data_IF_091264098603
#
_entry.id   IF_091264098603
#
_cell.length_a   1.000
_cell.length_b   1.000
_cell.length_c   1.000
_cell.angle_alpha   90.00
_cell.angle_beta   90.00
_cell.angle_gamma   90.00
#
_symmetry.space_group_name_H-M   'P 1'
#
loop_
_entity.id
_entity.type
_entity.pdbx_description
1 polymer ?
#
# COMPACT_ATOMS: atom_id res chain seq x y z
N UNK A 1 -17.44 8.07 13.43
CA UNK A 1 -17.19 9.40 13.97
C UNK A 1 -18.08 10.40 12.76
N UNK A 2 -17.53 10.52 11.75
CA UNK A 2 -17.71 11.44 10.40
C UNK A 2 -19.52 11.11 10.10
N UNK A 3 -20.03 10.14 10.93
CA UNK A 3 -21.14 10.24 10.62
C UNK A 3 -22.49 11.14 11.65
N UNK A 4 -22.14 10.39 12.92
CA UNK A 4 -22.48 11.60 14.08
C UNK A 4 -22.24 13.14 13.62
N UNK A 5 -21.14 13.88 12.87
CA UNK A 5 -21.00 15.08 12.81
C UNK A 5 -21.53 15.94 11.68
N UNK A 6 -21.98 14.83 10.26
CA UNK A 6 -22.74 15.23 9.31
C UNK A 6 -24.48 14.99 10.41
N UNK A 7 -24.85 13.89 10.76
CA UNK A 7 -26.06 14.00 11.37
C UNK A 7 -26.17 14.88 12.64
N UNK A 8 -25.53 15.94 12.70
CA UNK A 8 -25.46 16.85 14.17
C UNK A 8 -25.57 18.18 13.38
N UNK A 9 -24.97 18.69 12.14
CA UNK A 9 -25.25 19.44 11.25
C UNK A 9 -26.30 19.35 10.58
N UNK A 10 -26.31 18.30 9.88
CA UNK A 10 -28.20 18.07 9.39
C UNK A 10 -28.83 18.77 10.29
N UNK A 11 -28.84 18.10 11.75
CA UNK A 11 -30.33 18.79 12.50
C UNK A 11 -29.38 20.43 13.37
N UNK A 12 -28.99 20.87 12.41
CA UNK A 12 -28.76 22.17 12.95
C UNK A 12 -27.95 22.53 13.94
N UNK A 13 -27.19 21.81 14.58
CA UNK A 13 -26.48 21.99 15.32
C UNK A 13 -25.14 22.85 15.63
N UNK A 14 -24.99 23.24 14.20
CA UNK A 14 -24.06 24.48 14.01
C UNK A 14 -24.24 24.76 12.33
N UNK A 15 -24.16 26.02 12.24
CA UNK A 15 -24.18 26.21 10.49
C UNK A 15 -23.18 26.46 10.02
N UNK A 16 -22.19 26.16 9.98
CA UNK A 16 -20.70 25.61 10.01
C UNK A 16 -19.81 24.81 10.03
N UNK A 17 -19.45 23.42 9.72
CA UNK A 17 -18.63 22.64 9.94
C UNK A 17 -17.22 22.61 8.97
N UNK A 18 -16.22 22.64 9.20
CA UNK A 18 -15.20 22.51 8.61
C UNK A 18 -14.08 21.48 9.27
N UNK A 19 -14.09 20.40 8.04
CA UNK A 19 -13.02 19.17 8.09
C UNK A 19 -11.77 19.80 7.35
N UNK A 20 -10.43 19.62 8.98
CA UNK A 20 -9.08 20.06 8.97
C UNK A 20 -8.59 19.09 8.40
N UNK A 21 -8.36 18.13 6.92
CA UNK A 21 -7.39 17.45 6.99
C UNK A 21 -5.99 17.36 7.42
N UNK A 22 -5.48 16.41 8.70
CA UNK A 22 -4.30 16.56 9.56
C UNK A 22 -3.29 15.06 8.99
N UNK A 23 -2.28 15.38 8.59
CA UNK A 23 -1.42 14.43 8.38
C UNK A 23 -0.18 14.22 9.80
N UNK A 24 0.27 13.11 10.59
CA UNK A 24 1.20 13.58 11.10
C UNK A 24 2.20 12.15 11.11
N UNK A 25 3.39 12.70 10.40
CA UNK A 25 4.32 11.28 10.12
C UNK A 25 5.21 11.56 11.18
N UNK A 26 5.67 10.44 12.05
CA UNK A 26 6.86 10.57 12.91
C UNK A 26 8.00 9.44 12.23
N UNK A 27 9.15 9.93 12.45
CA UNK A 27 10.26 9.49 12.28
C UNK A 27 10.31 8.07 12.86
N UNK A 28 9.70 7.89 14.04
CA UNK A 28 9.50 6.72 14.72
C UNK A 28 8.52 6.42 15.69
N UNK A 29 7.81 5.37 15.61
CA UNK A 29 6.25 4.94 16.23
C UNK A 29 6.48 4.02 17.29
N UNK A 30 5.96 4.42 18.13
CA UNK A 30 5.77 3.88 19.62
C UNK A 30 5.10 2.33 19.74
N UNK A 31 5.27 1.51 19.96
CA UNK A 31 4.46 0.58 20.27
C UNK A 31 4.73 -0.69 18.97
N UNK A 32 5.53 -0.82 18.20
CA UNK A 32 5.62 -1.32 16.72
C UNK A 32 5.38 -3.00 17.01
N UNK A 33 6.09 -3.52 18.75
CA UNK A 33 5.71 -4.56 19.10
C UNK A 33 4.47 -4.89 19.01
N UNK A 34 3.42 -4.39 19.79
CA UNK A 34 2.13 -4.44 20.38
C UNK A 34 1.56 -4.02 18.63
N UNK A 35 1.58 -3.51 17.52
CA UNK A 35 0.90 -3.72 16.64
C UNK A 35 1.27 -5.10 15.24
N UNK A 36 2.72 -5.35 15.83
CA UNK A 36 3.13 -6.44 15.28
C UNK A 36 2.38 -7.55 15.92
N UNK A 37 2.09 -7.80 17.24
CA UNK A 37 1.08 -9.16 18.20
C UNK A 37 -0.21 -8.94 17.43
N UNK A 38 -0.66 -8.00 17.50
CA UNK A 38 -2.14 -7.78 17.14
C UNK A 38 -1.87 -8.37 15.38
N UNK A 39 -1.62 -7.57 14.50
CA UNK A 39 -1.19 -7.84 13.07
C UNK A 39 -1.07 -9.54 12.59
N UNK A 40 -0.06 -10.23 13.68
CA UNK A 40 0.31 -11.44 13.51
C UNK A 40 -0.68 -12.44 14.24
N UNK A 41 -2.15 -11.94 15.15
CA UNK A 41 -2.97 -12.87 15.22
C UNK A 41 -2.27 -13.06 16.54
N UNK A 42 -1.81 -12.46 17.49
CA UNK A 42 -1.53 -12.60 18.67
C UNK A 42 -3.03 -11.58 19.73
N UNK A 43 -3.56 -12.18 20.38
CA UNK A 43 -5.04 -11.39 20.95
C UNK A 43 -4.31 -10.37 21.58
N UNK A 44 -5.16 -9.19 21.12
CA UNK A 44 -5.41 -7.92 21.65
C UNK A 44 -4.76 -8.04 23.70
N UNK A 45 -3.67 -7.59 24.09
CA UNK A 45 -3.44 -7.59 25.34
C UNK A 45 -3.85 -6.35 26.05
N UNK A 46 -5.35 -6.37 26.96
CA UNK A 46 -5.98 -5.37 27.32
C UNK A 46 -4.89 -4.93 28.61
N UNK A 47 -4.22 -3.60 27.77
CA UNK A 47 -3.26 -2.51 28.36
C UNK A 47 -4.07 -1.95 29.15
N UNK A 48 -4.47 -1.34 30.25
CA UNK A 48 -4.77 -0.38 31.01
C UNK A 48 -3.63 1.21 30.95
N UNK A 49 -4.54 1.94 31.42
CA UNK A 49 -3.81 3.38 31.47
C UNK A 49 -2.43 3.24 32.98
N UNK A 50 -2.53 2.26 33.11
CA UNK A 50 -1.24 2.10 33.85
C UNK A 50 -0.25 1.62 33.29
N UNK A 51 -0.23 1.37 32.22
CA UNK A 51 0.95 0.73 31.40
C UNK A 51 1.59 1.44 30.46
N UNK A 52 0.58 2.55 29.72
CA UNK A 52 0.80 3.90 29.46
C UNK A 52 1.59 4.72 30.33
N UNK A 53 1.34 4.90 31.34
CA UNK A 53 1.82 5.81 32.58
C UNK A 53 3.62 5.03 32.55
N UNK A 54 3.54 4.33 32.04
CA UNK A 54 4.94 3.57 32.45
C UNK A 54 5.98 3.28 31.31
N UNK A 55 5.36 3.18 30.13
CA UNK A 55 5.53 3.93 28.89
C UNK A 55 6.27 5.24 28.80
N UNK A 56 5.64 5.93 29.00
CA UNK A 56 5.62 7.10 28.72
C UNK A 56 6.46 7.76 30.09
N UNK A 57 6.79 7.10 31.03
CA UNK A 57 7.67 7.89 32.04
C UNK A 57 9.21 7.03 32.07
N UNK A 58 9.56 5.86 30.95
CA UNK A 58 10.60 4.94 30.53
C UNK A 58 10.91 6.38 29.38
N UNK A 59 9.40 6.61 28.25
CA UNK A 59 9.89 6.63 26.93
C UNK A 59 10.66 8.23 27.09
N UNK A 60 11.26 9.02 27.96
CA UNK A 60 11.31 10.48 28.20
C UNK A 60 12.87 10.87 27.77
N UNK A 61 13.71 9.45 27.50
CA UNK A 61 15.09 9.60 27.88
C UNK A 61 15.73 8.99 26.82
N UNK A 62 15.24 8.81 25.40
CA UNK A 62 15.57 8.45 24.24
C UNK A 62 15.02 9.59 23.89
N UNK A 63 16.06 10.08 22.32
CA UNK A 63 15.56 11.17 20.96
C UNK A 63 14.55 9.99 20.13
N UNK A 64 13.10 10.36 20.16
CA UNK A 64 12.47 9.91 19.40
C UNK A 64 12.08 10.39 17.63
N UNK A 65 13.30 11.18 17.46
CA UNK A 65 13.63 11.72 16.31
C UNK A 65 12.81 12.90 16.03
N UNK A 66 11.94 13.25 14.96
CA UNK A 66 10.96 14.19 14.68
C UNK A 66 9.49 13.85 14.38
N UNK A 67 8.67 14.83 14.91
CA UNK A 67 7.01 14.69 14.35
C UNK A 67 6.96 15.89 13.44
N UNK A 68 6.15 15.34 12.84
CA UNK A 68 6.02 16.40 11.13
C UNK A 68 4.61 16.09 11.14
N UNK A 69 3.73 17.59 11.35
CA UNK A 69 2.38 17.89 11.22
C UNK A 69 2.35 18.73 9.87
N UNK A 70 1.32 18.25 9.14
CA UNK A 70 0.78 19.38 7.63
C UNK A 70 -0.49 18.90 7.96
N UNK A 71 -0.95 20.21 7.47
CA UNK A 71 -2.63 20.48 7.14
C UNK A 71 -3.11 20.22 5.73
N UNK A 72 -4.00 19.64 4.99
CA UNK A 72 -4.63 19.91 4.15
C UNK A 72 -5.97 20.49 3.66
N UNK A 73 -5.87 21.33 2.67
CA UNK A 73 -6.96 21.81 1.71
C UNK A 73 -8.39 21.52 2.99
N UNK A 74 -8.93 22.44 3.53
CA UNK A 74 -10.29 22.32 4.38
C UNK A 74 -11.10 22.41 3.35
N UNK A 75 -12.21 21.39 3.94
CA UNK A 75 -13.26 20.92 3.52
C UNK A 75 -14.61 21.04 3.98
N UNK A 76 -15.25 22.32 3.59
CA UNK A 76 -16.55 22.91 4.34
C UNK A 76 -17.68 21.72 4.08
N UNK A 77 -18.73 21.22 5.22
CA UNK A 77 -19.16 20.67 4.92
C UNK A 77 -21.09 21.00 4.07
N UNK A 78 -20.64 22.14 4.53
CA UNK A 78 -21.93 22.38 3.60
C UNK A 78 -22.02 22.79 2.09
N UNK A 79 -20.49 22.92 1.72
CA UNK A 79 -20.24 22.99 0.09
C UNK A 79 -20.01 21.47 -0.47
N UNK A 80 -19.41 20.84 0.20
CA UNK A 80 -19.57 19.25 0.02
C UNK A 80 -20.69 18.76 -0.21
N UNK A 81 -21.79 18.98 0.78
CA UNK A 81 -22.73 18.34 0.79
C UNK A 81 -24.07 18.85 -0.72
N UNK A 82 -23.55 20.52 -0.88
CA UNK A 82 -24.47 19.94 -2.45
C UNK A 82 -24.06 19.67 -3.43
N UNK A 83 -22.94 20.06 -3.71
CA UNK A 83 -21.71 18.97 -4.61
C UNK A 83 -22.23 17.42 -4.65
N UNK A 84 -22.09 16.99 -3.67
CA UNK A 84 -22.99 15.50 -3.40
C UNK A 84 -24.50 14.93 -3.58
N UNK A 85 -25.32 15.97 -3.27
CA UNK A 85 -26.54 15.98 -3.00
C UNK A 85 -27.59 16.15 -4.66
N UNK A 86 -26.46 17.20 -5.34
CA UNK A 86 -26.90 17.04 -6.66
C UNK A 86 -26.78 15.44 -7.50
N UNK A 87 -25.99 14.66 -6.94
CA UNK A 87 -25.91 13.07 -7.62
C UNK A 87 -27.31 12.41 -7.47
N UNK A 88 -27.92 12.39 -8.00
CA UNK A 88 -29.51 11.51 -8.36
C UNK A 88 -29.08 10.00 -7.84
N UNK A 89 -29.78 9.18 -7.27
CA UNK A 89 -30.18 7.96 -7.08
C UNK A 89 -29.73 7.10 -6.03
N UNK A 90 -30.14 7.56 -4.85
CA UNK A 90 -30.04 7.22 -3.28
C UNK A 90 -31.16 7.12 -2.90
N UNK A 91 -31.75 5.89 -2.21
CA UNK A 91 -32.82 5.74 -1.09
C UNK A 91 -32.56 6.30 0.10
N UNK A 92 -31.45 6.56 0.64
CA UNK A 92 -30.75 7.57 1.70
C UNK A 92 -29.75 7.78 1.11
N UNK A 93 -29.67 9.35 1.16
CA UNK A 93 -28.25 10.93 0.31
C UNK A 93 -27.34 10.08 1.54
N UNK A 94 -27.62 9.51 3.14
CA UNK A 94 -26.78 9.68 3.80
C UNK A 94 -26.13 8.13 3.94
N UNK A 95 -26.30 7.61 3.08
CA UNK A 95 -25.46 6.24 3.18
C UNK A 95 -23.83 6.52 2.39
N UNK A 96 -24.13 7.23 1.00
CA UNK A 96 -23.63 7.72 0.49
C UNK A 96 -22.43 9.02 0.51
N UNK A 97 -23.00 9.88 1.46
CA UNK A 97 -22.87 11.07 1.72
C UNK A 97 -21.02 11.01 2.81
N UNK A 98 -21.95 9.69 3.49
CA UNK A 98 -20.50 9.92 4.37
C UNK A 98 -19.08 8.63 4.35
N UNK A 99 -19.55 8.01 3.37
CA UNK A 99 -18.37 8.02 2.41
C UNK A 99 -17.52 8.71 1.45
N UNK A 100 -18.10 9.38 0.72
CA UNK A 100 -17.74 9.96 0.07
C UNK A 100 -16.87 11.24 0.57
N UNK A 101 -17.33 11.63 1.59
CA UNK A 101 -16.42 12.52 2.59
C UNK A 101 -15.56 12.03 3.44
N UNK A 102 -15.66 10.79 3.76
CA UNK A 102 -14.58 10.04 4.30
C UNK A 102 -13.04 9.79 3.27
N UNK A 103 -12.97 9.30 2.24
CA UNK A 103 -12.88 9.37 1.00
C UNK A 103 -12.17 10.40 0.83
N UNK A 104 -12.75 12.16 0.84
CA UNK A 104 -12.66 13.57 -0.12
C UNK A 104 -11.42 13.82 1.44
N UNK A 105 -11.17 13.26 2.68
CA UNK A 105 -10.71 13.75 4.18
C UNK A 105 -9.39 12.58 3.57
N UNK A 106 -9.70 11.67 3.44
CA UNK A 106 -8.30 10.69 3.41
C UNK A 106 -7.18 11.01 1.92
N UNK A 107 -7.70 11.25 1.07
CA UNK A 107 -7.54 11.50 0.02
C UNK A 107 -6.75 12.84 0.28
N UNK A 108 -7.18 14.20 0.64
CA UNK A 108 -6.31 15.15 1.71
C UNK A 108 -5.67 15.06 2.68
N UNK A 109 -5.57 13.75 2.92
CA UNK A 109 -4.23 13.43 4.25
C UNK A 109 -3.23 13.69 3.47
N UNK A 110 -3.40 11.90 2.49
CA UNK A 110 -2.48 11.41 1.60
C UNK A 110 -1.45 12.45 1.08
N UNK A 111 -2.00 13.66 0.50
CA UNK A 111 -2.06 14.52 -0.76
C UNK A 111 -1.06 15.50 0.17
N UNK A 112 -0.99 15.50 1.38
CA UNK A 112 -0.08 16.24 2.34
C UNK A 112 0.86 15.45 3.37
N UNK A 113 0.50 13.92 3.09
CA UNK A 113 1.80 13.55 3.99
C UNK A 113 3.13 13.67 3.13
N UNK A 114 4.27 13.63 4.45
CA UNK A 114 5.26 14.04 3.64
C UNK A 114 6.05 12.67 4.12
N UNK A 115 7.32 11.98 2.84
CA UNK A 115 7.69 11.19 2.84
C UNK A 115 9.01 11.65 3.64
N UNK A 116 9.59 10.76 4.18
CA UNK A 116 10.83 10.58 5.29
C UNK A 116 11.75 9.59 4.16
N UNK A 117 12.88 9.76 4.44
CA UNK A 117 14.22 9.21 4.33
C UNK A 117 14.16 7.30 5.10
N UNK A 118 13.91 7.25 6.53
CA UNK A 118 13.19 5.97 6.41
C UNK A 118 12.50 5.72 6.08
N UNK A 119 11.18 6.09 5.58
CA UNK A 119 10.03 5.18 4.68
C UNK A 119 10.66 5.12 3.53
N UNK A 120 11.71 5.74 2.86
CA UNK A 120 12.20 5.02 1.58
C UNK A 120 13.51 3.63 2.08
N UNK A 121 13.90 4.19 2.82
CA UNK A 121 14.94 2.93 3.16
C UNK A 121 14.39 1.72 3.69
N UNK A 122 13.34 2.13 3.86
CA UNK A 122 12.32 0.64 4.60
C UNK A 122 11.65 0.38 3.06
N UNK A 123 10.96 0.66 2.69
CA UNK A 123 10.82 1.03 1.31
C UNK A 123 11.65 -0.40 0.18
N UNK A 124 13.16 0.71 0.04
CA UNK A 124 14.20 -0.27 -0.20
C UNK A 124 14.36 -2.02 0.14
N UNK A 125 15.00 -1.98 1.46
CA UNK A 125 15.09 -2.94 2.03
C UNK A 125 14.46 -4.14 2.41
N UNK A 126 12.82 -3.62 2.10
CA UNK A 126 11.59 -4.59 2.41
C UNK A 126 11.19 -5.12 0.90
N UNK A 127 11.78 -4.14 -0.36
CA UNK A 127 11.79 -4.36 -1.86
C UNK A 127 13.01 -6.07 -2.09
N UNK A 128 13.67 -6.33 -1.32
CA UNK A 128 14.78 -6.97 -1.43
C UNK A 128 14.42 -8.36 -0.77
N UNK A 129 13.24 -8.82 -0.75
CA UNK A 129 12.42 -9.66 -0.09
C UNK A 129 13.28 -10.49 1.33
N UNK A 130 14.16 -10.12 2.39
CA UNK A 130 14.68 -10.08 3.25
C UNK A 130 15.81 -10.85 3.04
N UNK A 131 16.64 -10.12 2.04
CA UNK A 131 18.06 -10.39 1.49
C UNK A 131 18.91 -8.78 2.14
N UNK A 132 19.63 -9.08 2.05
CA UNK A 132 20.83 -8.47 3.03
C UNK A 132 21.24 -7.32 1.73
N UNK A 133 21.40 -6.10 2.09
CA UNK A 133 21.89 -5.22 1.30
C UNK A 133 23.34 -4.54 1.55
N UNK A 134 24.24 -4.59 0.49
CA UNK A 134 25.43 -3.15 1.11
C UNK A 134 24.83 -1.77 1.30
N UNK A 135 25.73 -1.27 1.43
CA UNK A 135 25.27 0.07 1.57
C UNK A 135 25.67 1.13 0.17
N UNK A 136 26.30 0.13 -0.74
CA UNK A 136 26.17 1.04 -1.92
C UNK A 136 25.03 0.51 -3.05
N UNK A 137 24.25 -0.58 -2.13
CA UNK A 137 23.44 -1.53 -3.27
C UNK A 137 22.01 -0.72 -2.62
N UNK A 138 21.89 -0.27 -1.25
CA UNK A 138 20.95 0.69 -1.17
C UNK A 138 20.74 2.58 -1.74
N UNK A 139 22.24 2.83 -1.37
CA UNK A 139 21.67 4.15 -2.65
C UNK A 139 21.78 4.15 -3.72
N UNK A 140 21.68 3.05 -4.48
CA UNK A 140 21.87 3.06 -6.10
C UNK A 140 19.84 2.69 -5.75
N UNK A 141 19.61 1.99 -5.26
CA UNK A 141 18.53 1.66 -5.56
C UNK A 141 17.22 2.64 -4.90
N UNK A 142 18.16 3.99 -4.30
CA UNK A 142 17.17 4.92 -3.35
C UNK A 142 17.32 6.16 -4.10
N UNK A 143 18.60 6.32 -5.20
CA UNK A 143 18.90 7.79 -6.19
C UNK A 143 17.70 7.23 -7.39
N UNK A 144 16.75 6.72 -7.85
CA UNK A 144 16.35 6.90 -8.78
C UNK A 144 14.63 6.87 -8.44
N UNK A 145 14.57 6.25 -7.12
CA UNK A 145 13.18 6.53 -6.55
C UNK A 145 13.16 8.41 -5.77
N UNK A 146 14.33 8.78 -5.21
CA UNK A 146 14.47 10.36 -5.26
C UNK A 146 14.57 10.71 -6.20
N UNK A 147 14.88 10.65 -7.77
CA UNK A 147 14.59 11.68 -8.95
C UNK A 147 12.97 11.66 -9.49
N UNK A 148 12.61 10.62 -8.59
CA UNK A 148 11.08 10.12 -8.96
C UNK A 148 10.41 11.37 -8.27
N UNK A 149 10.18 11.61 -7.00
CA UNK A 149 9.58 12.67 -6.07
C UNK A 149 9.91 14.10 -6.86
N UNK A 150 11.43 14.20 -6.51
CA UNK A 150 11.91 15.62 -7.32
C UNK A 150 11.15 15.80 -8.32
N UNK A 151 10.88 14.94 -9.77
CA UNK A 151 10.32 15.28 -10.90
C UNK A 151 9.15 15.72 -10.17
N UNK A 152 8.04 14.97 -9.65
CA UNK A 152 6.90 15.21 -9.00
C UNK A 152 6.54 16.34 -8.03
N UNK A 153 7.78 17.13 -7.47
CA UNK A 153 7.90 17.63 -6.21
C UNK A 153 6.47 17.20 -5.16
N UNK A 154 7.01 15.77 -4.76
CA UNK A 154 6.18 15.11 -3.78
C UNK A 154 6.47 15.66 -2.35
N UNK A 155 5.80 15.64 -1.22
CA UNK A 155 5.79 16.39 0.22
C UNK A 155 6.50 15.17 0.62
N UNK A 156 8.01 16.02 1.07
CA UNK A 156 9.24 15.60 1.45
C UNK A 156 9.16 16.08 2.80
N UNK A 157 9.74 15.53 4.22
CA UNK A 157 10.29 15.89 5.48
C UNK A 157 11.41 17.20 5.14
N UNK A 158 11.99 16.64 4.32
CA UNK A 158 13.32 17.42 4.12
C UNK A 158 13.68 16.96 2.47
N UNK A 159 14.81 17.94 1.61
CA UNK A 159 15.29 17.81 0.60
C UNK A 159 15.61 16.07 0.39
N UNK A 160 15.05 15.37 -0.82
CA UNK A 160 15.57 14.32 -0.58
C UNK A 160 16.91 14.04 -1.73
N UNK A 161 17.78 14.21 -0.65
CA UNK A 161 19.24 14.14 -1.67
C UNK A 161 20.13 13.01 -1.29
N UNK A 162 19.96 11.63 -2.33
CA UNK A 162 20.97 10.17 -1.88
C UNK A 162 22.33 10.27 -2.60
N UNK A 163 22.90 11.87 -3.36
CA UNK A 163 24.42 12.35 -3.43
C UNK A 163 25.11 11.92 -2.10
N UNK A 164 24.43 12.26 -1.56
CA UNK A 164 25.49 12.61 0.06
C UNK A 164 24.94 11.20 1.18
N UNK A 165 25.92 10.51 1.65
CA UNK A 165 25.75 9.01 2.12
C UNK A 165 25.13 9.65 3.64
N UNK A 166 25.28 10.71 4.17
CA UNK A 166 24.41 11.03 5.54
C UNK A 166 23.14 10.81 5.67
N UNK A 167 22.22 11.52 4.83
CA UNK A 167 20.73 11.05 5.39
C UNK A 167 20.66 9.52 5.30
N UNK A 168 21.14 8.56 4.91
CA UNK A 168 20.74 7.15 4.28
C UNK A 168 21.41 6.30 5.07
N UNK A 169 22.78 6.96 5.76
CA UNK A 169 23.85 6.47 7.36
C UNK A 169 22.70 6.96 8.55
N UNK A 170 22.32 8.46 8.36
CA UNK A 170 21.34 8.76 9.46
C UNK A 170 19.84 8.35 9.63
N UNK A 171 19.84 7.60 9.00
CA UNK A 171 18.20 6.84 8.62
C UNK A 171 18.42 5.57 9.30
N UNK A 172 19.14 4.60 8.66
CA UNK A 172 20.06 3.24 9.34
C UNK A 172 20.22 3.64 10.40
N UNK A 173 21.30 4.10 10.78
CA UNK A 173 21.27 4.55 12.34
C UNK A 173 20.42 4.47 13.22
N UNK A 174 19.03 5.52 12.46
CA UNK A 174 18.23 5.30 14.00
C UNK A 174 17.16 3.57 13.53
N UNK A 175 17.22 3.37 12.72
CA UNK A 175 16.49 2.17 12.15
C UNK A 175 17.12 1.03 12.94
N UNK A 176 18.56 0.59 13.01
CA UNK A 176 19.25 -0.32 13.93
C UNK A 176 18.93 0.24 15.37
N UNK A 177 19.17 1.29 15.99
CA UNK A 177 18.95 1.79 17.02
C UNK A 177 17.53 1.18 17.86
N UNK A 178 16.37 1.39 17.10
CA UNK A 178 15.35 0.64 17.12
C UNK A 178 15.18 -0.76 17.08
N UNK A 179 16.17 -1.09 16.43
CA UNK A 179 15.77 -2.95 16.29
C UNK A 179 14.96 -3.25 14.74
N UNK A 180 14.79 -2.18 13.81
CA UNK A 180 13.80 -2.57 12.32
C UNK A 180 15.02 -3.09 11.83
N UNK A 181 16.07 -2.56 11.69
CA UNK A 181 16.98 -2.79 10.76
C UNK A 181 18.23 -3.81 11.83
N UNK A 182 18.53 -4.59 11.10
CA UNK A 182 19.95 -5.36 11.48
C UNK A 182 21.37 -4.76 10.60
N UNK A 183 22.66 -4.94 11.17
CA UNK A 183 23.38 -4.33 10.30
C UNK A 183 24.27 -5.62 10.79
N UNK A 184 25.34 -6.30 9.74
CA UNK A 184 26.24 -7.39 10.25
C UNK A 184 27.25 -6.91 9.47
N UNK A 185 28.49 -7.33 10.15
CA UNK A 185 29.48 -6.71 9.63
C UNK A 185 30.29 -7.84 8.07
N UNK A 186 30.54 -7.26 7.45
CA UNK A 186 30.91 -7.90 5.90
C UNK A 186 32.54 -7.84 5.95
N UNK A 187 33.47 -8.49 5.18
CA UNK A 187 34.24 -8.26 4.97
C UNK A 187 35.03 -7.03 4.06
N UNK A 188 34.10 -6.55 3.51
CA UNK A 188 34.67 -5.28 2.24
C UNK A 188 33.43 -4.21 2.55
N UNK A 189 32.18 -4.21 3.00
CA UNK A 189 31.54 -3.42 3.50
C UNK A 189 30.56 -4.00 4.41
N UNK A 190 29.63 -3.64 5.46
CA UNK A 190 28.61 -3.98 5.97
C UNK A 190 27.73 -4.19 4.79
N UNK A 191 26.46 -5.14 5.83
CA UNK A 191 25.01 -5.41 5.17
C UNK A 191 24.32 -4.86 6.14
N UNK A 192 23.18 -4.76 5.46
CA UNK A 192 22.04 -4.73 6.04
C UNK A 192 20.68 -5.25 5.77
N UNK A 193 20.02 -5.63 6.63
CA UNK A 193 18.57 -6.48 6.74
C UNK A 193 17.35 -6.04 7.36
N UNK A 194 16.38 -6.04 6.89
CA UNK A 194 15.07 -5.76 8.16
C UNK A 194 15.50 -7.10 9.02
N UNK A 195 15.37 -6.78 10.42
CA UNK A 195 15.21 -7.45 11.41
C UNK A 195 14.41 -8.67 11.43
N UNK A 196 14.64 -9.95 11.85
CA UNK A 196 13.40 -10.68 12.53
C UNK A 196 12.44 -10.31 12.90
N UNK A 197 11.02 -10.62 12.46
CA UNK A 197 10.21 -10.36 12.59
C UNK A 197 10.04 -9.16 13.00
N UNK A 198 10.35 -8.03 12.54
CA UNK A 198 10.14 -6.74 12.14
C UNK A 198 9.97 -5.88 10.95
N UNK A 199 9.60 -7.12 9.81
CA UNK A 199 9.36 -6.53 8.38
C UNK A 199 7.47 -6.58 8.30
N UNK A 200 6.58 -6.68 9.37
CA UNK A 200 5.28 -5.84 9.55
C UNK A 200 5.45 -4.33 10.09
N UNK A 201 6.30 -3.92 10.94
CA UNK A 201 6.98 -2.70 11.58
C UNK A 201 7.56 -1.82 10.77
N UNK A 202 8.58 -2.67 9.65
CA UNK A 202 8.95 -1.83 8.69
C UNK A 202 8.12 -1.44 7.33
N UNK A 203 6.87 -2.39 7.39
CA UNK A 203 5.86 -1.63 6.54
C UNK A 203 5.11 -1.05 7.00
N UNK A 204 5.15 -0.72 8.04
CA UNK A 204 3.85 0.65 8.34
C UNK A 204 4.82 2.02 7.40
N UNK A 205 6.29 2.05 8.13
CA UNK A 205 6.92 3.46 7.56
C UNK A 205 6.76 3.07 5.84
N UNK A 206 7.11 1.99 5.31
CA UNK A 206 6.67 2.18 3.94
C UNK A 206 5.35 2.40 3.43
N UNK A 207 3.95 1.73 4.05
CA UNK A 207 2.91 2.00 3.76
C UNK A 207 2.58 3.57 4.12
N UNK A 208 2.89 4.41 4.68
CA UNK A 208 2.62 5.47 4.75
C UNK A 208 3.39 6.40 3.61
N UNK A 209 3.25 6.39 2.63
CA UNK A 209 4.21 7.00 1.63
C UNK A 209 3.70 5.70 0.69
N UNK A 210 3.33 5.05 0.33
CA UNK A 210 3.41 4.19 -0.59
C UNK A 210 2.36 4.57 -2.04
N UNK A 211 1.48 4.73 -1.21
CA UNK A 211 0.04 5.57 -2.33
C UNK A 211 0.64 6.57 -2.77
N UNK A 212 1.74 7.47 -3.56
CA UNK A 212 2.68 8.25 -3.89
C UNK A 212 3.11 7.56 -5.61
N UNK A 213 3.25 6.26 -5.24
CA UNK A 213 4.13 5.33 -6.27
C UNK A 213 2.94 4.07 -7.09
N UNK A 214 1.50 4.52 -6.47
CA UNK A 214 0.65 2.89 -6.86
C UNK A 214 -0.09 3.44 -7.89
N UNK A 215 -0.19 4.22 -8.72
CA UNK A 215 -0.66 4.55 -9.76
C UNK A 215 0.49 4.58 -11.28
N UNK A 216 1.42 4.67 -11.21
CA UNK A 216 2.56 4.26 -11.75
C UNK A 216 3.18 2.46 -11.66
N UNK A 217 2.93 2.17 -10.30
CA UNK A 217 3.20 0.84 -10.29
C UNK A 217 2.38 -0.37 -11.06
N UNK A 218 0.70 0.67 -10.67
CA UNK A 218 -0.34 -0.27 -11.49
C UNK A 218 -0.40 -0.20 -13.33
N UNK A 219 0.36 1.14 -13.48
CA UNK A 219 0.80 1.27 -15.18
C UNK A 219 1.40 0.33 -15.44
N UNK A 220 3.06 0.07 -14.93
CA UNK A 220 3.72 -0.98 -15.06
C UNK A 220 3.22 -2.41 -15.05
N UNK A 221 2.50 -2.42 -14.11
CA UNK A 221 1.55 -3.90 -14.43
C UNK A 221 0.67 -4.12 -15.50
N UNK A 222 0.10 -3.24 -15.51
CA UNK A 222 -1.18 -3.06 -16.54
C UNK A 222 -0.47 -3.19 -18.04
N UNK A 223 0.72 -2.56 -18.21
CA UNK A 223 1.78 -2.87 -19.43
C UNK A 223 2.37 -3.86 -19.99
N UNK A 224 2.75 -4.59 -18.79
CA UNK A 224 2.93 -6.05 -18.78
C UNK A 224 1.83 -7.14 -18.66
N UNK A 225 0.69 -6.62 -18.62
CA UNK A 225 -0.55 -7.77 -18.83
C UNK A 225 -0.99 -7.56 -20.16
N UNK A 226 -0.66 -6.57 -21.09
CA UNK A 226 -1.25 -6.74 -22.08
C UNK A 226 0.10 -7.12 -23.59
N UNK A 227 0.91 -7.61 -22.93
CA UNK A 227 1.99 -7.95 -23.55
C UNK A 227 1.78 -8.78 -25.07
N UNK A 228 0.86 -9.91 -24.81
CA UNK A 228 0.18 -10.51 -26.00
C UNK A 228 -0.94 -9.85 -26.76
N UNK A 229 -1.56 -8.77 -26.31
CA UNK A 229 -2.53 -8.41 -26.62
C UNK A 229 -2.46 -7.56 -27.99
N UNK A 230 -3.21 -7.95 -29.25
CA UNK A 230 -2.98 -7.04 -30.06
C UNK A 230 -3.65 -5.69 -30.39
N UNK A 231 -4.34 -5.65 -29.65
CA UNK A 231 -5.05 -4.39 -28.85
C UNK A 231 -4.48 -3.38 -27.75
N UNK A 232 -3.05 -3.64 -27.20
CA UNK A 232 -2.68 -3.30 -26.04
C UNK A 232 -2.63 -2.14 -25.43
N UNK A 233 -2.42 -1.21 -26.82
CA UNK A 233 -2.50 0.28 -26.50
C UNK A 233 -4.12 0.93 -26.07
N UNK A 234 -5.30 0.03 -26.43
CA UNK A 234 -6.72 0.08 -25.70
C UNK A 234 -6.46 -0.34 -24.41
N UNK A 235 -6.28 -1.31 -24.56
CA UNK A 235 -6.23 -2.33 -23.27
C UNK A 235 -5.75 -1.92 -21.71
N UNK A 236 -4.74 -1.76 -22.30
CA UNK A 236 -3.89 -1.12 -20.92
C UNK A 236 -4.53 -0.81 -20.18
N UNK A 237 -5.65 0.44 -20.66
CA UNK A 237 -6.48 1.41 -19.67
C UNK A 237 -7.27 0.68 -18.53
N UNK A 238 -7.98 -0.69 -19.81
CA UNK A 238 -8.81 -1.93 -19.18
C UNK A 238 -7.84 -2.54 -17.79
N UNK A 239 -6.88 -3.07 -18.34
CA UNK A 239 -5.86 -3.48 -17.34
C UNK A 239 -5.97 -3.07 -16.03
N UNK A 240 -5.48 -1.47 -16.46
CA UNK A 240 -4.81 -0.56 -15.21
C UNK A 240 -6.43 -0.39 -14.45
N UNK A 241 -7.53 -0.66 -15.01
CA UNK A 241 -9.10 -0.16 -14.15
C UNK A 241 -9.26 -1.79 -13.23
N UNK A 242 -8.67 -3.04 -14.10
CA UNK A 242 -8.66 -4.21 -13.07
C UNK A 242 -8.11 -4.32 -12.00
N UNK A 243 -7.11 -3.46 -12.35
CA UNK A 243 -6.10 -3.79 -11.08
C UNK A 243 -6.01 -2.28 -9.61
N UNK A 244 -6.79 -1.31 -10.46
CA UNK A 244 -7.15 -0.33 -9.56
C UNK A 244 -8.43 -1.03 -8.52
N UNK A 245 -9.42 -2.00 -8.97
CA UNK A 245 -10.50 -2.64 -8.52
C UNK A 245 -10.12 -3.89 -8.03
N UNK A 246 -9.04 -4.48 -8.16
CA UNK A 246 -8.35 -5.07 -7.15
C UNK A 246 -8.07 -4.68 -6.29
N UNK A 247 -6.71 -3.20 -5.92
CA UNK A 247 -6.64 -2.89 -5.57
C UNK A 247 -7.67 -1.77 -4.06
N UNK A 248 -9.18 -1.79 -4.44
CA UNK A 248 -9.82 -0.77 -4.17
C UNK A 248 -9.88 -0.78 -2.34
N UNK A 249 -9.86 -1.38 -1.98
CA UNK A 249 -10.01 -2.07 -0.22
C UNK A 249 -8.54 -1.54 0.38
N UNK A 250 -7.63 -1.39 -0.04
CA UNK A 250 -6.17 -1.44 -0.32
C UNK A 250 -5.81 0.69 0.01
N UNK A 251 -6.38 1.19 -1.16
CA UNK A 251 -6.07 2.17 -1.70
C UNK A 251 -7.22 3.44 -2.06
N UNK A 252 -7.18 4.30 -1.63
CA UNK A 252 -7.93 5.73 -2.17
C UNK A 252 -7.77 6.19 -3.48
N UNK A 253 -8.53 5.52 -4.60
CA UNK A 253 -8.29 5.96 -5.46
C UNK A 253 -9.71 7.05 -6.77
N UNK A 254 -9.40 7.73 -7.27
CA UNK A 254 -9.93 9.10 -7.49
C UNK A 254 -10.95 8.11 -8.60
N UNK A 255 -12.34 8.86 -8.93
CA UNK A 255 -12.80 8.53 -9.63
C UNK A 255 -12.38 8.11 -11.16
N UNK A 256 -13.28 6.84 -12.13
CA UNK A 256 -12.91 6.68 -12.90
C UNK A 256 -11.98 7.37 -14.35
N UNK A 257 -12.26 8.03 -14.71
CA UNK A 257 -12.14 8.80 -15.74
C UNK A 257 -11.07 9.95 -15.11
N UNK A 258 -10.44 10.13 -14.09
CA UNK A 258 -9.47 10.93 -13.61
C UNK A 258 -8.72 9.88 -13.53
N UNK A 259 -8.46 8.91 -12.72
CA UNK A 259 -7.72 7.60 -12.94
C UNK A 259 -7.10 7.61 -14.08
N UNK A 260 -7.64 7.22 -14.98
CA UNK A 260 -7.53 7.08 -16.28
C UNK A 260 -6.73 7.72 -17.09
N UNK A 261 -6.94 9.33 -16.54
CA UNK A 261 -6.11 10.27 -17.02
C UNK A 261 -4.74 10.22 -16.41
N UNK A 262 -4.48 9.97 -15.02
CA UNK A 262 -3.68 9.95 -14.07
C UNK A 262 -2.57 8.81 -14.95
N UNK A 263 -3.05 7.56 -14.95
CA UNK A 263 -2.51 6.46 -15.22
C UNK A 263 -1.65 7.10 -17.29
N UNK A 264 -2.76 7.98 -17.84
CA UNK A 264 -2.19 8.38 -18.93
C UNK A 264 -0.89 9.16 -19.09
N UNK A 265 -1.57 9.91 -18.00
CA UNK A 265 0.22 11.06 -17.59
C UNK A 265 0.84 10.54 -17.33
N UNK A 266 0.86 9.67 -16.32
CA UNK A 266 1.98 8.35 -16.29
C UNK A 266 3.08 7.77 -17.25
N UNK A 267 2.30 7.44 -18.37
CA UNK A 267 3.04 6.71 -19.32
C UNK A 267 3.58 7.78 -20.35
N UNK A 268 3.02 8.68 -20.90
CA UNK A 268 3.40 10.26 -21.58
C UNK A 268 4.55 11.12 -20.84
N UNK A 269 4.53 10.74 -19.42
CA UNK A 269 6.09 11.57 -18.77
C UNK A 269 6.89 10.28 -18.86
N UNK A 270 6.93 9.00 -18.67
CA UNK A 270 7.41 8.09 -18.60
C UNK A 270 7.95 7.62 -20.53
N UNK A 271 7.57 7.78 -20.79
CA UNK A 271 7.69 7.92 -22.28
C UNK A 271 6.61 8.28 -23.45
N UNK A 272 6.97 9.43 -24.10
CA UNK A 272 6.19 10.22 -25.08
C UNK A 272 5.74 9.34 -26.33
N UNK A 273 6.49 8.64 -27.08
CA UNK A 273 6.27 7.07 -27.66
C UNK A 273 5.30 5.74 -27.41
N UNK A 274 5.06 5.83 -25.98
CA UNK A 274 4.43 4.67 -25.29
C UNK A 274 3.32 4.03 -26.39
N UNK A 275 2.10 4.93 -26.98
CA UNK A 275 1.32 4.47 -27.67
C UNK A 275 1.73 3.75 -28.76
N UNK A 276 2.52 4.12 -29.42
CA UNK A 276 3.58 3.53 -30.56
C UNK A 276 4.48 2.01 -30.44
N UNK A 277 4.93 2.24 -29.19
CA UNK A 277 5.59 0.93 -28.38
C UNK A 277 4.49 -0.06 -28.12
N UNK A 278 3.54 0.07 -27.38
CA UNK A 278 2.38 -0.67 -27.32
C UNK A 278 1.85 -1.51 -28.55
N UNK A 279 1.51 -0.77 -29.79
CA UNK A 279 0.91 -1.12 -31.25
C UNK A 279 1.85 -2.08 -31.47
N UNK A 280 3.19 -1.60 -31.58
CA UNK A 280 3.80 -2.81 -31.98
C UNK A 280 4.28 -3.71 -31.27
N UNK A 281 3.92 -3.99 -30.48
CA UNK A 281 4.63 -4.77 -29.19
C UNK A 281 5.56 -4.85 -28.97
N UNK A 282 6.35 -3.77 -28.75
CA UNK A 282 7.43 -3.78 -28.16
C UNK A 282 7.42 -3.15 -26.97
N UNK A 283 7.08 -4.11 -25.60
CA UNK A 283 6.87 -4.06 -24.21
C UNK A 283 7.83 -3.46 -23.27
N UNK A 284 8.65 -4.47 -24.08
CA UNK A 284 10.31 -4.03 -22.67
C UNK A 284 10.70 -2.89 -23.06
N UNK A 285 11.27 -2.05 -24.35
CA UNK A 285 11.42 -0.59 -24.48
C UNK A 285 10.54 0.40 -23.21
N UNK A 286 9.11 -0.03 -23.37
CA UNK A 286 8.56 1.03 -23.05
C UNK A 286 8.31 0.63 -21.19
N UNK A 287 8.58 -0.88 -20.61
CA UNK A 287 8.58 -1.21 -19.43
C UNK A 287 10.30 -0.34 -18.96
N UNK A 288 11.22 -0.50 -19.72
CA UNK A 288 12.89 0.18 -19.27
C UNK A 288 12.29 1.60 -19.20
N UNK A 289 11.46 2.20 -19.77
CA UNK A 289 11.17 4.19 -19.19
C UNK A 289 10.91 4.12 -18.26
N UNK A 290 10.26 3.04 -17.43
CA UNK A 290 9.46 3.16 -16.06
C UNK A 290 10.72 2.69 -15.09
N UNK A 291 11.87 3.22 -14.79
CA UNK A 291 13.39 3.35 -13.45
C UNK A 291 12.60 4.30 -12.51
N UNK A 292 12.52 3.41 -11.33
CA UNK A 292 12.96 2.20 -10.85
C UNK A 292 11.42 1.66 -11.16
N UNK A 293 11.47 0.13 -11.05
CA UNK A 293 10.31 -0.66 -11.28
C UNK A 293 9.76 -0.62 -10.01
N UNK A 294 8.85 0.05 -9.98
CA UNK A 294 7.90 0.28 -8.61
C UNK A 294 6.54 -0.84 -8.18
N UNK A 295 6.07 -1.22 -9.10
CA UNK A 295 5.39 -2.18 -8.85
C UNK A 295 6.04 -3.26 -7.98
N UNK A 296 6.65 -4.33 -8.00
CA UNK A 296 7.46 -4.90 -6.94
C UNK A 296 7.14 -4.08 -5.50
N UNK A 297 7.81 -2.96 -5.60
CA UNK A 297 7.88 -2.38 -4.27
C UNK A 297 6.44 -2.02 -3.94
N UNK A 298 5.72 -1.47 -4.57
CA UNK A 298 4.32 -1.08 -3.73
C UNK A 298 3.42 -1.83 -3.74
N UNK A 299 3.20 -3.12 -4.78
CA UNK A 299 1.90 -3.74 -4.97
C UNK A 299 2.49 -5.32 -4.11
N UNK A 300 3.39 -5.94 -4.25
CA UNK A 300 3.61 -7.14 -4.36
C UNK A 300 3.22 -7.74 -2.77
N UNK A 301 3.12 -6.69 -1.43
CA UNK A 301 2.05 -7.59 -0.31
C UNK A 301 1.18 -7.80 -0.45
N UNK A 302 0.53 -6.55 -1.27
CA UNK A 302 -1.34 -6.86 -1.07
C UNK A 302 -1.68 -8.15 -2.12
N UNK A 303 -0.85 -8.22 -3.19
CA UNK A 303 -1.09 -9.62 -4.29
C UNK A 303 -0.70 -10.40 -4.03
N UNK A 304 0.51 -10.60 -2.75
CA UNK A 304 1.41 -12.52 -2.51
C UNK A 304 0.01 -12.73 -1.25
N UNK A 305 -0.43 -11.56 -0.46
CA UNK A 305 -1.38 -11.61 0.94
C UNK A 305 -2.79 -11.68 -0.06
N UNK A 306 -3.48 -11.17 -1.10
CA UNK A 306 -5.11 -11.17 -2.14
C UNK A 306 -4.62 -12.81 -2.59
N UNK A 307 -3.54 -13.42 -3.26
CA UNK A 307 -3.46 -15.06 -3.56
C UNK A 307 -3.67 -16.01 -2.23
N UNK A 308 -2.88 -15.71 -1.47
CA UNK A 308 -3.01 -16.50 0.05
C UNK A 308 -4.39 -16.56 0.23
N UNK A 309 -5.28 -15.70 0.20
CA UNK A 309 -6.82 -16.06 0.23
C UNK A 309 -7.83 -16.16 -0.74
N UNK A 310 -7.21 -16.36 -1.72
CA UNK A 310 -7.74 -16.44 -3.10
C UNK A 310 -7.85 -18.06 -2.97
N UNK A 311 -6.55 -18.92 -2.55
CA UNK A 311 -6.00 -20.37 -2.93
C UNK A 311 -6.17 -20.90 -1.60
N UNK A 312 -7.17 -20.46 -0.55
CA UNK A 312 -7.78 -20.81 0.87
C UNK A 312 -9.14 -21.18 0.25
N UNK A 313 -9.54 -20.20 -0.51
CA UNK A 313 -10.97 -20.00 -0.63
C UNK A 313 -11.15 -21.22 -2.00
N UNK A 314 -10.87 -21.30 -3.20
CA UNK A 314 -10.21 -22.44 -3.61
C UNK A 314 -10.36 -23.72 -3.35
N UNK A 315 -9.52 -23.79 -2.15
CA UNK A 315 -9.13 -25.55 -1.35
C UNK A 315 -10.28 -25.63 -1.07
N UNK A 316 -11.47 -24.49 -0.47
CA UNK A 316 -12.62 -24.68 0.26
C UNK A 316 -13.65 -24.73 -0.88
N UNK A 317 -13.32 -24.66 -1.90
CA UNK A 317 -14.49 -24.97 -2.80
C UNK A 317 -15.96 -25.51 -2.92
N UNK A 318 -15.62 -26.60 -2.02
CA UNK A 318 -16.29 -27.77 -1.78
C UNK A 318 -17.35 -27.38 -0.12
N UNK A 319 -16.97 -26.77 0.60
CA UNK A 319 -17.47 -26.24 1.69
C UNK A 319 -18.90 -24.92 1.57
N UNK A 320 -20.08 -25.72 2.38
CA UNK A 320 -21.01 -24.96 2.49
C UNK A 320 -21.28 -23.75 2.82
N UNK A 321 -20.45 -23.27 3.75
CA UNK A 321 -20.42 -22.09 4.40
C UNK A 321 -18.42 -21.79 4.73
N UNK A 322 -18.10 -20.53 4.25
CA UNK A 322 -17.05 -20.61 4.49
C UNK A 322 -16.71 -19.27 5.16
N UNK A 323 -16.74 -19.38 6.76
CA UNK A 323 -16.42 -17.89 7.86
C UNK A 323 -15.17 -17.28 7.39
N UNK A 324 -15.06 -15.95 7.88
CA UNK A 324 -14.11 -14.99 7.70
C UNK A 324 -12.46 -15.32 8.85
N UNK A 325 -13.04 -16.11 9.79
CA UNK A 325 -12.31 -16.22 11.02
C UNK A 325 -11.95 -17.71 10.25
N UNK A 326 -12.42 -18.86 10.22
CA UNK A 326 -11.67 -19.44 9.44
C UNK A 326 -10.75 -19.42 7.99
N UNK A 327 -11.16 -18.55 7.29
CA UNK A 327 -10.35 -18.32 6.05
C UNK A 327 -9.03 -17.45 6.70
N UNK A 328 -9.22 -16.26 7.91
CA UNK A 328 -7.69 -16.22 8.18
C UNK A 328 -7.10 -16.92 8.68
N UNK A 329 -7.74 -18.12 9.41
CA UNK A 329 -6.76 -18.71 10.18
C UNK A 329 -5.93 -19.54 9.49
N UNK A 330 -6.67 -20.41 8.11
CA UNK A 330 -5.57 -21.04 6.99
C UNK A 330 -4.84 -19.77 6.17
N UNK A 331 -5.61 -18.74 5.74
CA UNK A 331 -4.79 -17.70 5.41
C UNK A 331 -3.13 -17.77 6.28
N UNK A 332 -3.03 -17.37 7.31
CA UNK A 332 -2.12 -17.23 8.16
C UNK A 332 -1.28 -18.84 8.48
N UNK A 333 -1.81 -19.70 8.43
CA UNK A 333 -1.38 -21.05 7.81
C UNK A 333 -0.80 -21.07 6.13
N UNK A 334 -1.53 -20.80 5.90
CA UNK A 334 -0.89 -20.81 4.15
C UNK A 334 0.26 -19.90 3.75
N UNK A 335 0.18 -18.92 4.39
CA UNK A 335 0.78 -17.34 4.21
C UNK A 335 2.13 -17.91 4.92
N UNK A 336 1.92 -18.42 6.30
CA UNK A 336 3.79 -19.43 6.89
C UNK A 336 4.42 -20.45 6.18
N UNK A 337 3.52 -21.02 5.38
CA UNK A 337 3.88 -22.04 4.49
C UNK A 337 4.60 -21.54 3.11
N UNK A 338 4.30 -20.71 3.00
CA UNK A 338 4.52 -19.89 1.37
C UNK A 338 5.71 -19.15 1.64
N UNK A 339 5.71 -18.34 2.48
CA UNK A 339 6.93 -17.82 3.02
C UNK A 339 8.45 -18.52 3.64
N UNK A 340 8.09 -19.89 4.10
CA UNK A 340 9.05 -20.76 3.95
C UNK A 340 9.64 -21.69 3.13
N UNK A 341 8.41 -21.81 1.87
CA UNK A 341 9.03 -22.69 0.73
C UNK A 341 9.50 -21.43 -0.07
N UNK A 342 9.57 -20.12 -0.12
CA UNK A 342 10.26 -18.84 -0.83
C UNK A 342 8.59 -18.84 -2.06
N UNK A 343 8.16 -19.21 -1.70
CA UNK A 343 6.54 -18.76 -2.58
C UNK A 343 5.88 -17.40 -2.53
N UNK A 344 6.45 -16.89 -1.29
CA UNK A 344 5.95 -15.05 -0.79
C UNK A 344 7.34 -14.46 -0.59
N UNK A 345 7.78 -13.51 -0.80
CA UNK A 345 9.02 -12.89 -0.30
C UNK A 345 9.03 -12.18 0.27
N UNK A 346 7.68 -11.36 1.25
CA UNK A 346 8.06 -10.81 2.26
C UNK A 346 6.94 -11.52 3.23
N UNK A 347 7.81 -11.54 4.77
CA UNK A 347 6.68 -11.66 5.85
C UNK A 347 5.40 -10.69 6.15
N UNK A 348 5.74 -9.64 5.43
CA UNK A 348 4.87 -8.79 5.76
C UNK A 348 3.23 -8.94 5.26
N UNK A 349 3.29 -9.77 3.76
CA UNK A 349 2.26 -10.24 2.67
C UNK A 349 1.41 -11.22 3.85
N UNK A 350 1.85 -11.63 5.00
CA UNK A 350 1.34 -12.96 5.89
C UNK A 350 0.74 -11.97 7.08
N UNK A 351 -0.14 -11.00 6.99
CA UNK A 351 -0.75 -10.56 8.08
C UNK A 351 -2.08 -10.64 7.87
N UNK A 352 -3.34 -10.50 9.38
CA UNK A 352 -4.72 -10.05 9.14
C UNK A 352 -4.95 -8.77 8.35
N UNK A 353 -4.17 -7.47 8.67
CA UNK A 353 -5.23 -6.67 7.85
C UNK A 353 -5.04 -6.69 6.36
N UNK A 354 -4.29 -7.01 6.16
CA UNK A 354 -4.23 -7.19 4.40
C UNK A 354 -5.18 -8.54 4.32
N UNK A 355 -5.64 -9.61 4.98
CA UNK A 355 -6.10 -10.79 4.97
C UNK A 355 -7.53 -10.26 5.09
N UNK A 356 -7.99 -9.22 5.90
CA UNK A 356 -9.24 -8.72 5.79
C UNK A 356 -9.71 -7.79 4.66
N UNK A 357 -8.85 -7.07 4.22
CA UNK A 357 -9.36 -6.43 2.66
C UNK A 357 -8.87 -7.45 2.05
N UNK A 358 -8.61 -8.69 1.76
CA UNK A 358 -8.38 -9.52 0.73
C UNK A 358 -10.08 -10.21 0.69
N UNK A 359 -10.54 -10.67 2.09
CA UNK A 359 -11.62 -11.02 2.44
C UNK A 359 -13.13 -10.41 2.16
N UNK A 360 -12.38 -8.92 2.20
CA UNK A 360 -13.24 -7.73 1.61
C UNK A 360 -13.89 -8.10 0.37
N UNK A 361 -12.63 -7.50 -0.64
CA UNK A 361 -12.67 -7.90 -1.72
C UNK A 361 -13.11 -9.14 -2.58
N UNK A 362 -13.02 -10.42 -1.88
CA UNK A 362 -13.52 -12.18 -1.93
C UNK A 362 -14.99 -12.00 -2.04
N UNK A 363 -15.27 -10.59 -0.83
CA UNK A 363 -16.65 -10.98 -0.34
C UNK A 363 -17.75 -9.99 -1.36
N UNK A 364 -17.32 -9.27 -1.73
CA UNK A 364 -17.64 -8.07 -2.73
C UNK A 364 -17.44 -8.94 -4.03
N UNK A 365 -16.62 -9.80 -4.72
CA UNK A 365 -16.97 -10.06 -5.93
C UNK A 365 -17.96 -11.69 -5.94
N UNK A 366 -18.67 -11.76 -5.01
CA UNK A 366 -20.04 -12.69 -4.22
C UNK A 366 -18.94 -14.34 -4.21
N UNK A 367 -17.46 -14.33 -4.14
CA UNK A 367 -16.76 -15.01 -4.56
C UNK A 367 -17.41 -16.34 -2.95
N UNK A 368 -17.44 -15.53 -1.68
CA UNK A 368 -17.78 -16.61 -0.61
C UNK A 368 -19.56 -16.83 -0.71
N UNK A 369 -19.95 -16.47 -0.98
CA UNK A 369 -21.64 -17.13 -1.26
C UNK A 369 -21.62 -18.31 -2.32
N UNK A 370 -21.85 -19.35 -1.64
CA UNK A 370 -21.68 -20.96 -2.13
C UNK A 370 -22.95 -20.91 -3.88
N UNK A 371 -23.80 -19.86 -3.17
CA UNK A 371 -24.78 -19.81 -4.27
C UNK A 371 -25.09 -19.01 -5.30
N UNK A 372 -24.09 -18.21 -5.21
CA UNK A 372 -23.75 -17.30 -5.78
C UNK A 372 -22.56 -17.50 -7.05
N UNK A 373 -21.41 -18.31 -6.51
CA UNK A 373 -20.25 -18.42 -7.20
C UNK A 373 -20.52 -19.68 -7.56
N UNK A 374 -19.54 -20.05 -8.35
CA UNK A 374 -19.07 -21.40 -9.10
C UNK A 374 -17.70 -22.12 -8.75
N UNK A 375 -17.19 -23.12 -8.35
CA UNK A 375 -16.15 -23.87 -8.30
C UNK A 375 -14.99 -22.94 -9.17
N UNK A 376 -15.15 -23.13 -10.64
CA UNK A 376 -14.67 -22.19 -11.11
C UNK A 376 -14.11 -20.72 -11.72
N UNK A 377 -15.57 -20.06 -10.84
CA UNK A 377 -15.12 -18.54 -10.57
C UNK A 377 -13.68 -18.36 -9.56
N UNK A 378 -14.07 -19.10 -8.70
CA UNK A 378 -12.39 -19.82 -7.46
C UNK A 378 -11.34 -19.77 -7.51
N UNK A 379 -11.81 -20.58 -9.19
CA UNK A 379 -9.99 -21.13 -9.52
C UNK A 379 -9.61 -20.18 -10.42
N UNK A 380 -10.45 -19.26 -11.30
CA UNK A 380 -10.01 -18.30 -12.20
C UNK A 380 -9.48 -17.22 -11.34
N UNK A 381 -10.25 -16.73 -10.11
CA UNK A 381 -9.74 -16.01 -9.24
C UNK A 381 -8.56 -15.63 -8.77
N UNK A 382 -8.07 -17.22 -8.36
CA UNK A 382 -6.82 -17.73 -7.65
C UNK A 382 -5.42 -17.65 -8.42
N UNK A 383 -5.97 -18.28 -9.83
CA UNK A 383 -5.63 -18.19 -11.19
C UNK A 383 -5.12 -17.14 -11.37
N UNK A 384 -5.51 -16.28 -11.71
CA UNK A 384 -5.41 -14.16 -11.62
C UNK A 384 -4.25 -14.16 -10.75
N UNK A 385 -4.63 -14.04 -9.65
CA UNK A 385 -3.33 -13.48 -8.32
C UNK A 385 -2.17 -14.44 -8.69
N UNK A 386 -1.86 -15.79 -9.03
CA UNK A 386 -0.77 -16.59 -9.29
C UNK A 386 -0.22 -15.49 -10.46
N UNK A 387 -1.35 -15.09 -11.65
CA UNK A 387 -0.08 -15.00 -12.88
C UNK A 387 0.39 -13.31 -12.07
N UNK A 388 -0.49 -12.67 -11.75
CA UNK A 388 -0.26 -11.19 -10.99
C UNK A 388 1.14 -11.36 -10.26
N UNK A 389 1.27 -12.59 -9.05
CA UNK A 389 2.47 -12.66 -8.41
C UNK A 389 3.80 -13.00 -9.26
N UNK A 390 3.45 -13.80 -10.65
CA UNK A 390 4.64 -14.10 -11.41
C UNK A 390 5.10 -12.65 -12.16
N UNK A 391 4.25 -12.53 -12.51
CA UNK A 391 4.81 -10.64 -13.17
C UNK A 391 5.35 -9.61 -12.63
N UNK A 392 4.87 -9.43 -10.78
CA UNK A 392 5.60 -9.10 -10.47
C UNK A 392 6.68 -9.50 -10.06
N UNK A 393 7.29 -10.64 -10.45
CA UNK A 393 8.50 -11.38 -10.00
C UNK A 393 9.54 -11.02 -10.77
N UNK A 394 8.55 -11.18 -12.54
CA UNK A 394 8.96 -10.42 -13.58
C UNK A 394 9.97 -9.15 -13.65
N UNK A 395 9.26 -8.38 -13.06
CA UNK A 395 9.17 -6.84 -12.97
C UNK A 395 10.63 -6.70 -12.23
N UNK A 396 10.66 -7.19 -11.02
CA UNK A 396 11.85 -7.19 -9.96
C UNK A 396 12.94 -7.50 -10.51
N UNK A 397 12.93 -8.46 -11.66
CA UNK A 397 14.01 -8.97 -11.98
C UNK A 397 14.70 -8.68 -13.44
N UNK A 398 14.12 -6.95 -13.74
CA UNK A 398 14.46 -6.36 -14.87
C UNK A 398 15.40 -5.07 -14.02
#
# INVERSE_FOLDING_TARGET
MLAYVVEAYERGASDDVVFIPVSIAYDQIQDVRAHVAEASGKGKQNEGARWLFRQLSKDLTDSYGKIYVRFGAPIRLGEFLTTVGESEDADDPRSTVVPKLAFEVSTRINEVTPITPISLVTMVLLGQGGSAMTFADIQSALQPIAEFIDRRSLPTTEPIHFDSEDQIRASLNQLITHKVVEEFPGVDEPIFSIAHEQHLAASYYRNTIIHFFVTTAITELAILNVRDDPNAAHSVFDKALELRDLLKFEFFFPATDAFLGDVRHELLRHNDEWRSLLVAGDIDTLLSSFEPALAPLALRPFIESYRVVAEVIERNAYVSTLDEKTIKKDAMSLGGQYLRQGDIVGPESVSNPLFDTAIALTKYLGLLDPCATSIDDRQTHAARLRTLVDQLAQLANR
#
